data_IF_125083505953
#
_entry.id   IF_125083505953
#
_cell.length_a   1.000
_cell.length_b   1.000
_cell.length_c   1.000
_cell.angle_alpha   90.00
_cell.angle_beta   90.00
_cell.angle_gamma   90.00
#
_symmetry.space_group_name_H-M   'P 1'
#
loop_
_entity.id
_entity.type
_entity.pdbx_description
1 polymer ?
#
# COMPACT_ATOMS: atom_id res chain seq x y z
N UNK A 1 -11.16 -10.94 -15.27
CA UNK A 1 -10.14 -10.13 -15.45
C UNK A 1 -8.84 -9.80 -14.32
N UNK A 2 -8.20 -9.71 -15.28
CA UNK A 2 -6.91 -9.82 -14.71
C UNK A 2 -5.91 -8.51 -14.79
N UNK A 3 -5.74 -8.40 -13.57
CA UNK A 3 -5.23 -7.52 -12.66
C UNK A 3 -3.34 -7.50 -12.62
N UNK A 4 -2.86 -6.74 -13.80
CA UNK A 4 -1.45 -6.58 -13.14
C UNK A 4 -0.81 -5.48 -11.93
N UNK A 5 -0.21 -5.57 -10.74
CA UNK A 5 -0.38 -4.59 -9.92
C UNK A 5 0.77 -4.35 -9.55
N UNK A 6 1.52 -3.46 -8.89
CA UNK A 6 2.97 -2.70 -8.59
C UNK A 6 2.49 -2.39 -7.02
N UNK A 7 3.60 -2.18 -6.42
CA UNK A 7 3.67 -1.91 -5.04
C UNK A 7 4.98 -1.66 -4.64
N UNK A 8 5.61 -0.11 -4.72
CA UNK A 8 6.70 0.14 -4.40
C UNK A 8 6.82 1.12 -3.24
N UNK A 9 6.06 1.45 -2.87
CA UNK A 9 5.91 2.48 -1.75
C UNK A 9 6.22 2.50 -0.44
N UNK A 10 7.10 1.36 0.08
CA UNK A 10 8.16 1.16 0.97
C UNK A 10 9.45 0.97 0.17
N UNK A 11 10.42 -0.02 1.57
CA UNK A 11 11.54 -0.77 1.15
C UNK A 11 11.28 -1.95 0.27
N UNK A 12 10.18 -2.97 0.58
CA UNK A 12 10.21 -3.66 -0.32
C UNK A 12 9.23 -3.17 -2.19
N UNK A 13 9.69 -3.84 -2.78
CA UNK A 13 9.17 -4.06 -4.20
C UNK A 13 8.48 -4.98 -4.52
N UNK A 14 6.95 -5.73 -5.05
CA UNK A 14 6.27 -6.25 -5.48
C UNK A 14 5.68 -6.15 -6.90
N UNK A 15 4.91 -7.24 -7.57
CA UNK A 15 4.19 -7.44 -8.89
C UNK A 15 3.47 -8.42 -9.21
N UNK A 16 1.70 -8.24 -8.63
CA UNK A 16 1.25 -9.39 -8.62
C UNK A 16 0.45 -9.66 -9.55
N UNK A 17 -0.05 -10.66 -10.06
CA UNK A 17 -0.99 -10.92 -11.24
C UNK A 17 -2.12 -11.63 -10.66
N UNK A 18 -3.47 -11.36 -10.28
CA UNK A 18 -4.22 -11.29 -9.81
C UNK A 18 -5.35 -11.84 -11.54
N UNK A 19 -6.14 -12.99 -11.28
CA UNK A 19 -7.42 -13.45 -12.23
C UNK A 19 -8.72 -13.50 -11.21
N UNK A 20 -9.52 -12.98 -11.86
CA UNK A 20 -10.70 -13.29 -10.83
C UNK A 20 -10.87 -13.53 -9.93
N UNK A 21 -10.86 -12.70 -8.96
CA UNK A 21 -10.33 -13.02 -7.85
C UNK A 21 -8.79 -13.55 -7.17
N UNK A 22 -8.08 -14.78 -8.07
CA UNK A 22 -7.47 -15.79 -7.56
C UNK A 22 -5.91 -14.94 -8.31
N UNK A 23 -4.97 -14.96 -7.33
CA UNK A 23 -3.79 -14.87 -7.38
C UNK A 23 -2.90 -15.70 -7.89
N UNK A 24 -2.76 -15.71 -9.42
CA UNK A 24 -1.91 -16.25 -10.02
C UNK A 24 -0.13 -16.29 -9.78
N UNK A 25 0.11 -14.97 -9.71
CA UNK A 25 1.78 -14.83 -8.67
C UNK A 25 1.71 -13.93 -8.21
N UNK A 26 2.79 -13.95 -7.32
CA UNK A 26 3.67 -12.70 -6.55
C UNK A 26 4.91 -12.65 -7.36
N UNK A 27 5.69 -11.29 -7.31
CA UNK A 27 7.32 -11.88 -7.23
C UNK A 27 7.27 -10.27 -5.92
N UNK A 28 8.41 -10.98 -5.32
CA UNK A 28 8.68 -9.80 -4.14
C UNK A 28 9.79 -9.92 -3.65
N UNK A 29 10.80 -8.58 -3.51
CA UNK A 29 11.58 -8.28 -3.02
C UNK A 29 11.70 -7.40 -1.92
N UNK A 30 12.83 -7.53 -1.28
CA UNK A 30 12.81 -6.70 0.15
C UNK A 30 14.80 -6.68 0.40
N UNK A 31 15.31 -6.68 -0.76
CA UNK A 31 16.87 -6.55 -1.01
C UNK A 31 17.41 -5.38 -0.87
N UNK A 32 16.81 -4.33 -0.72
CA UNK A 32 17.16 -3.12 -0.98
C UNK A 32 18.24 -2.57 -2.35
N UNK A 33 17.89 -3.19 -3.47
CA UNK A 33 17.86 -2.83 -4.78
C UNK A 33 17.06 -1.64 -5.22
N UNK A 34 17.63 -0.40 -6.04
CA UNK A 34 16.59 -0.11 -6.23
C UNK A 34 15.10 0.07 -7.12
N UNK A 35 13.98 0.27 -6.70
CA UNK A 35 12.66 -0.05 -7.80
C UNK A 35 13.06 0.33 -9.18
N UNK A 36 13.56 1.16 -9.44
CA UNK A 36 13.70 1.44 -10.87
C UNK A 36 14.22 0.11 -11.97
N UNK A 37 15.21 -0.28 -11.01
CA UNK A 37 15.77 -1.22 -11.84
C UNK A 37 15.06 -2.54 -11.79
N UNK A 38 14.49 -3.03 -10.64
CA UNK A 38 14.17 -4.27 -10.78
C UNK A 38 12.61 -4.19 -11.06
N UNK A 39 11.81 -3.77 -10.90
CA UNK A 39 10.10 -3.51 -10.85
C UNK A 39 9.58 -3.88 -11.81
N UNK A 40 10.11 -3.79 -13.55
CA UNK A 40 9.66 -4.21 -14.66
C UNK A 40 10.36 -5.50 -14.97
N UNK A 41 11.32 -5.75 -14.57
CA UNK A 41 11.79 -6.94 -15.03
C UNK A 41 11.26 -7.87 -13.82
N UNK A 42 10.70 -7.54 -12.93
CA UNK A 42 9.70 -8.66 -12.09
C UNK A 42 8.53 -8.93 -12.86
N UNK A 43 8.04 -7.75 -13.24
CA UNK A 43 6.91 -7.56 -13.97
C UNK A 43 6.86 -8.53 -15.37
N UNK A 44 7.94 -8.59 -16.02
CA UNK A 44 7.73 -9.50 -17.07
C UNK A 44 8.36 -11.08 -16.98
N UNK A 45 9.20 -11.43 -16.09
CA UNK A 45 9.14 -12.49 -15.49
C UNK A 45 8.16 -13.57 -14.67
N UNK A 46 7.61 -12.62 -14.24
CA UNK A 46 6.13 -12.75 -13.58
C UNK A 46 5.17 -13.36 -14.44
N UNK A 47 4.90 -12.39 -15.29
CA UNK A 47 3.97 -12.61 -16.47
C UNK A 47 4.65 -13.98 -17.55
N UNK A 48 5.38 -13.74 -17.72
CA UNK A 48 5.97 -15.35 -18.45
C UNK A 48 5.89 -16.43 -17.42
N UNK A 49 6.20 -16.48 -16.50
CA UNK A 49 6.19 -17.73 -15.35
C UNK A 49 4.61 -18.23 -15.07
N UNK A 50 3.60 -16.99 -15.37
CA UNK A 50 2.12 -17.60 -15.37
C UNK A 50 1.81 -17.63 -16.70
N UNK A 51 2.81 -17.59 -17.94
CA UNK A 51 2.06 -18.17 -19.08
C UNK A 51 1.04 -17.03 -19.87
N UNK A 52 1.44 -16.16 -19.21
CA UNK A 52 0.61 -14.51 -19.60
C UNK A 52 1.46 -13.86 -20.30
N UNK A 53 0.99 -12.79 -21.62
CA UNK A 53 1.49 -11.88 -22.44
C UNK A 53 0.63 -10.61 -21.66
N UNK A 54 1.53 -9.69 -22.46
CA UNK A 54 0.28 -7.94 -22.13
C UNK A 54 -0.67 -7.91 -22.66
N UNK A 55 -1.24 -8.89 -23.42
CA UNK A 55 -2.50 -8.80 -24.34
C UNK A 55 -3.47 -9.66 -23.31
N UNK A 56 -2.84 -10.25 -22.25
CA UNK A 56 -4.03 -10.82 -21.67
C UNK A 56 -4.56 -10.05 -20.38
N UNK A 57 -3.78 -8.77 -19.89
CA UNK A 57 -4.19 -8.11 -18.93
C UNK A 57 -5.16 -6.80 -19.88
N UNK A 58 -6.19 -7.03 -18.26
CA UNK A 58 -7.51 -6.14 -18.67
C UNK A 58 -7.25 -4.96 -17.74
N UNK A 59 -6.43 -4.61 -16.39
CA UNK A 59 -6.21 -3.62 -15.79
C UNK A 59 -4.42 -3.47 -15.34
N UNK A 60 -4.34 -2.32 -14.98
CA UNK A 60 -2.97 -1.90 -14.14
C UNK A 60 -3.55 -1.91 -12.43
N UNK A 61 -2.80 -1.87 -11.92
CA UNK A 61 -3.12 -1.18 -10.48
C UNK A 61 -1.38 -0.83 -9.98
N UNK A 62 -1.49 0.24 -8.62
CA UNK A 62 -0.87 0.37 -8.39
C UNK A 62 -1.05 1.43 -7.12
N UNK A 63 0.13 0.83 -6.01
CA UNK A 63 -0.23 1.49 -4.29
C UNK A 63 0.26 3.52 -5.10
N UNK A 64 -0.62 4.01 -4.93
CA UNK A 64 -0.67 5.40 -4.88
C UNK A 64 -0.23 6.45 -3.83
N UNK A 65 0.05 5.69 -2.93
CA UNK A 65 0.27 6.09 -1.32
C UNK A 65 -0.37 5.95 -0.66
N UNK A 66 0.02 6.81 0.67
CA UNK A 66 1.15 7.14 1.66
C UNK A 66 2.10 6.38 1.30
N UNK A 67 3.11 7.02 1.26
CA UNK A 67 4.48 6.21 1.31
C UNK A 67 6.11 6.91 0.91
N UNK A 68 7.00 5.97 0.65
CA UNK A 68 8.19 6.69 0.16
C UNK A 68 8.04 7.69 -1.07
N UNK A 69 8.49 8.93 -0.92
CA UNK A 69 8.19 9.48 -1.86
C UNK A 69 8.68 9.61 -3.71
N UNK A 70 9.41 8.64 -3.39
CA UNK A 70 11.01 8.29 -4.66
C UNK A 70 10.03 6.93 -4.60
N UNK A 71 9.55 6.38 -4.06
CA UNK A 71 9.06 4.62 -4.52
C UNK A 71 7.85 4.74 -4.87
N UNK A 72 6.74 5.44 -4.38
CA UNK A 72 5.47 6.04 -4.80
C UNK A 72 5.43 6.21 -6.43
N UNK A 73 6.63 7.26 -6.68
CA UNK A 73 6.74 7.95 -7.94
C UNK A 73 7.18 7.41 -9.00
N UNK A 74 7.86 5.76 -8.81
CA UNK A 74 8.79 4.71 -9.27
C UNK A 74 7.27 4.13 -10.25
N UNK A 75 6.59 3.40 -8.74
CA UNK A 75 6.00 2.91 -9.46
C UNK A 75 4.16 3.17 -10.23
N UNK A 76 4.18 4.55 -9.42
CA UNK A 76 2.81 4.94 -10.32
C UNK A 76 3.63 5.26 -11.57
N UNK A 77 4.54 6.17 -12.25
CA UNK A 77 5.15 5.79 -13.57
C UNK A 77 5.24 4.74 -14.35
N UNK A 78 5.64 3.66 -13.41
CA UNK A 78 5.61 2.36 -14.61
C UNK A 78 4.76 2.25 -14.20
N UNK A 79 3.61 1.79 -13.69
CA UNK A 79 2.15 1.18 -13.88
C UNK A 79 1.31 2.31 -15.18
N UNK A 80 1.70 3.64 -15.09
CA UNK A 80 1.02 4.81 -16.16
C UNK A 80 1.86 4.15 -17.54
N UNK A 81 2.92 3.55 -17.55
CA UNK A 81 3.92 3.49 -18.94
C UNK A 81 2.99 2.41 -19.50
N UNK A 82 3.23 1.32 -18.23
CA UNK A 82 2.72 0.10 -18.96
C UNK A 82 1.33 0.50 -19.33
N UNK A 83 0.44 0.47 -18.68
CA UNK A 83 -0.85 0.87 -18.84
C UNK A 83 -1.21 2.02 -20.39
N UNK A 84 -0.85 2.88 -20.42
CA UNK A 84 -0.38 3.75 -21.61
C UNK A 84 -0.29 2.69 -22.80
N UNK A 85 0.89 2.42 -22.84
CA UNK A 85 1.54 1.05 -23.96
C UNK A 85 0.75 0.61 -24.41
N UNK A 86 -0.20 -0.40 -23.74
CA UNK A 86 -1.26 -1.20 -23.93
C UNK A 86 -2.64 -1.07 -23.47
N UNK A 87 -3.02 0.11 -23.39
CA UNK A 87 -3.78 1.10 -23.57
C UNK A 87 -5.02 0.18 -22.47
N UNK A 88 -4.51 0.22 -21.23
CA UNK A 88 -5.14 -0.43 -20.46
C UNK A 88 -5.79 0.39 -19.31
N UNK A 89 -6.63 0.73 -18.41
CA UNK A 89 -7.16 2.11 -17.52
C UNK A 89 -5.87 1.09 -16.18
N UNK A 90 -5.86 2.13 -15.36
CA UNK A 90 -4.66 2.29 -14.48
C UNK A 90 -5.18 2.94 -13.33
N UNK A 91 -6.05 2.16 -12.07
CA UNK A 91 -6.74 2.29 -11.03
C UNK A 91 -5.35 2.48 -9.72
N UNK A 92 -5.29 3.55 -9.32
CA UNK A 92 -4.41 3.86 -8.20
C UNK A 92 -5.20 3.43 -6.72
N UNK A 93 -4.66 2.65 -6.09
CA UNK A 93 -5.01 2.24 -4.38
C UNK A 93 -4.23 2.95 -3.36
N UNK A 94 -5.11 2.98 -2.40
CA UNK A 94 -4.19 3.78 -0.88
C UNK A 94 -2.87 2.77 -0.49
N UNK A 95 -2.21 2.79 -0.41
CA UNK A 95 -1.46 1.67 0.04
C UNK A 95 -1.85 1.00 1.61
N UNK A 96 -2.19 2.21 2.41
CA UNK A 96 -2.46 1.43 3.61
C UNK A 96 -3.52 0.19 3.80
N UNK A 97 -4.92 1.24 2.45
CA UNK A 97 -5.96 0.03 1.87
C UNK A 97 -5.55 -1.24 1.38
N UNK A 98 -4.30 -1.44 0.84
CA UNK A 98 -3.90 -2.09 -0.04
C UNK A 98 -3.63 -3.57 1.05
N UNK A 99 -2.34 -2.90 2.20
CA UNK A 99 -1.93 -3.98 3.41
C UNK A 99 -3.00 -3.96 4.31
N UNK A 100 -4.05 -3.58 4.53
CA UNK A 100 -5.44 -4.25 5.28
C UNK A 100 -6.35 -5.11 4.42
N UNK A 101 -6.11 -5.21 3.27
CA UNK A 101 -6.66 -6.10 2.17
C UNK A 101 -5.75 -7.58 2.12
N UNK A 102 -4.22 -7.35 2.45
CA UNK A 102 -3.88 -8.29 2.72
C UNK A 102 -3.87 -9.19 3.94
N UNK A 103 -4.35 -8.43 5.33
CA UNK A 103 -4.79 -9.13 6.21
C UNK A 103 -6.47 -9.49 6.44
N UNK A 104 -7.48 -9.17 5.50
CA UNK A 104 -8.65 -9.02 5.81
C UNK A 104 -9.52 -10.40 5.84
N UNK A 105 -8.85 -11.16 5.92
CA UNK A 105 -9.25 -12.29 6.36
C UNK A 105 -9.24 -12.69 8.39
N UNK A 106 -8.48 -11.80 9.40
CA UNK A 106 -8.78 -11.48 10.54
C UNK A 106 -9.87 -11.15 11.32
N UNK A 107 -10.74 -11.50 12.06
CA UNK A 107 -11.45 -10.68 12.69
C UNK A 107 -11.05 -9.86 13.45
N UNK A 108 -11.08 -8.46 13.89
CA UNK A 108 -10.90 -7.54 14.12
C UNK A 108 -10.69 -6.25 13.86
N UNK A 109 -9.87 -5.40 14.40
CA UNK A 109 -8.89 -4.59 14.03
C UNK A 109 -8.03 -4.19 12.91
N UNK A 110 -8.15 -4.34 11.71
CA UNK A 110 -6.47 -3.88 10.90
C UNK A 110 -5.98 -2.79 10.48
N UNK A 111 -4.88 -1.94 11.71
CA UNK A 111 -4.27 -0.74 11.70
C UNK A 111 -3.25 -0.77 10.94
N UNK A 112 -3.07 0.18 9.74
CA UNK A 112 -1.99 -0.05 8.55
C UNK A 112 -1.59 1.26 9.42
N UNK A 113 0.23 0.62 9.27
CA UNK A 113 1.16 2.07 9.78
C UNK A 113 2.27 2.12 8.93
N UNK A 114 2.76 2.96 8.22
CA UNK A 114 4.35 3.33 7.52
C UNK A 114 5.06 4.22 8.03
N UNK A 115 5.78 4.59 8.41
CA UNK A 115 6.66 5.46 9.23
C UNK A 115 6.98 6.77 8.79
N UNK A 116 6.58 7.64 8.75
CA UNK A 116 6.48 9.02 8.26
C UNK A 116 7.51 9.86 9.11
N UNK A 117 7.80 9.65 10.22
CA UNK A 117 9.33 10.22 10.50
C UNK A 117 8.47 11.17 12.01
N UNK A 118 9.39 11.51 12.56
CA UNK A 118 9.15 12.11 13.82
C UNK A 118 8.15 12.36 14.82
N UNK A 119 8.30 10.79 14.99
CA UNK A 119 7.17 10.27 15.83
C UNK A 119 5.75 10.40 15.44
N UNK A 120 5.39 10.35 13.94
CA UNK A 120 4.32 10.43 13.32
C UNK A 120 4.32 8.85 12.28
N UNK A 121 3.09 8.40 12.14
CA UNK A 121 2.55 7.31 11.39
C UNK A 121 2.05 7.61 10.02
N UNK A 122 1.98 6.94 9.01
CA UNK A 122 0.91 7.59 7.94
C UNK A 122 0.11 6.04 8.34
N UNK A 123 -1.17 6.31 8.70
CA UNK A 123 -2.03 5.22 9.17
C UNK A 123 -3.70 5.15 8.25
N UNK A 124 -4.40 4.27 8.51
CA UNK A 124 -5.94 4.08 8.13
C UNK A 124 -6.24 3.06 9.66
N UNK A 125 -7.25 3.28 9.41
CA UNK A 125 -8.03 2.27 10.39
C UNK A 125 -9.77 1.32 9.32
N UNK A 126 -9.29 0.16 9.89
CA UNK A 126 -10.30 -0.88 9.12
C UNK A 126 -10.52 -1.95 10.18
N UNK A 127 -12.04 -2.42 9.85
CA UNK A 127 -12.51 -3.29 10.78
C UNK A 127 -13.12 -4.80 9.73
N UNK A 128 -12.02 -5.70 9.78
CA UNK A 128 -12.42 -7.13 9.28
C UNK A 128 -13.11 -7.83 10.09
N UNK A 129 -14.07 -8.12 9.46
CA UNK A 129 -15.05 -8.87 10.03
C UNK A 129 -15.59 -9.96 8.34
N UNK A 130 -15.54 -11.61 8.83
CA UNK A 130 -15.94 -12.06 7.71
C UNK A 130 -15.89 -12.39 6.56
N UNK A 131 -14.11 -11.75 6.76
CA UNK A 131 -13.74 -11.78 5.17
C UNK A 131 -14.21 -10.12 4.48
N UNK A 132 -14.88 -9.61 4.77
CA UNK A 132 -15.11 -8.51 4.74
C UNK A 132 -14.26 -6.94 5.23
N UNK A 133 -14.16 -5.85 4.55
CA UNK A 133 -13.18 -4.78 5.18
C UNK A 133 -13.62 -3.55 5.46
N UNK A 134 -13.93 -3.05 6.32
CA UNK A 134 -15.16 -2.60 6.36
C UNK A 134 -13.55 -0.77 6.75
N UNK A 135 -13.53 0.25 6.02
CA UNK A 135 -13.25 1.57 6.24
C UNK A 135 -13.69 2.60 7.60
N UNK A 136 -12.72 2.62 8.33
CA UNK A 136 -13.47 3.41 9.37
C UNK A 136 -12.59 4.90 9.55
N UNK A 137 -11.00 5.08 9.47
CA UNK A 137 -10.44 6.37 9.40
C UNK A 137 -9.89 6.34 8.02
N UNK A 138 -9.86 7.39 7.48
CA UNK A 138 -9.02 7.62 5.82
C UNK A 138 -7.93 7.82 5.75
N UNK A 139 -6.88 7.80 4.89
CA UNK A 139 -5.62 7.64 5.36
C UNK A 139 -5.06 9.42 5.60
N UNK A 140 -4.42 9.21 6.41
CA UNK A 140 -4.35 10.23 7.18
C UNK A 140 -2.33 10.06 7.70
N UNK A 141 -1.79 11.47 7.95
CA UNK A 141 -0.33 11.30 9.08
C UNK A 141 -1.20 11.31 10.33
N UNK A 142 -0.77 11.13 11.63
CA UNK A 142 -0.81 10.91 12.90
C UNK A 142 0.11 10.95 14.16
N UNK A 143 0.42 11.76 15.11
CA UNK A 143 1.25 11.42 15.94
C UNK A 143 1.02 9.93 16.23
N UNK A 144 2.12 9.31 17.08
CA UNK A 144 2.07 8.32 18.38
C UNK A 144 1.04 8.25 19.51
N UNK A 145 0.75 9.47 19.80
CA UNK A 145 0.16 9.74 21.27
C UNK A 145 -1.15 9.72 20.72
N UNK A 146 -1.50 10.51 19.78
CA UNK A 146 -2.91 10.50 19.62
C UNK A 146 -3.62 9.52 18.67
N UNK A 147 -2.97 8.36 17.59
CA UNK A 147 -3.26 7.32 17.49
C UNK A 147 -3.17 6.07 18.86
N UNK A 148 -2.47 6.70 20.54
CA UNK A 148 -3.02 5.60 20.98
C UNK A 148 -3.92 6.11 21.87
N UNK A 149 -4.40 7.31 21.62
CA UNK A 149 -5.71 7.56 22.45
C UNK A 149 -6.88 6.98 21.62
N UNK A 150 -6.67 7.05 20.29
CA UNK A 150 -7.80 6.32 19.63
C UNK A 150 -7.75 4.56 19.88
N UNK A 151 -6.72 3.61 19.60
CA UNK A 151 -7.01 2.38 19.57
C UNK A 151 -7.12 2.13 20.85
N UNK A 152 -7.07 2.76 21.81
CA UNK A 152 -7.20 2.35 23.12
C UNK A 152 -9.14 2.11 23.38
N UNK A 153 -9.67 2.79 22.66
CA UNK A 153 -11.01 3.20 22.31
C UNK A 153 -11.86 1.87 22.28
N UNK A 154 -10.87 0.70 21.15
CA UNK A 154 -11.30 -0.29 20.75
C UNK A 154 -11.32 -1.46 21.50
N UNK A 155 -12.34 -2.35 21.20
CA UNK A 155 -12.83 -3.45 22.13
C UNK A 155 -11.82 -4.36 20.97
N UNK A 156 -11.44 -5.62 21.65
CA UNK A 156 -10.59 -6.59 20.94
C UNK A 156 -9.17 -6.57 19.58
N UNK A 157 -8.71 -7.77 19.08
CA UNK A 157 -7.55 -7.41 18.64
C UNK A 157 -7.38 -6.47 17.59
N UNK A 158 -5.80 -5.84 17.79
CA UNK A 158 -5.89 -4.59 16.68
C UNK A 158 -4.70 -4.99 15.92
N UNK A 159 -4.40 -5.43 14.72
CA UNK A 159 -3.44 -6.18 14.04
C UNK A 159 -3.08 -5.03 12.92
N UNK A 160 -1.54 -4.77 13.98
CA UNK A 160 -0.64 -4.13 13.15
C UNK A 160 -0.09 -4.38 11.90
N UNK A 161 0.01 -3.52 10.76
CA UNK A 161 0.52 -3.91 9.38
C UNK A 161 1.59 -2.80 8.81
N UNK A 162 2.37 -3.41 7.87
CA UNK A 162 2.92 -2.13 7.10
C UNK A 162 4.55 -1.81 8.04
N UNK A 163 5.52 -1.37 7.27
CA UNK A 163 7.01 -0.78 8.10
C UNK A 163 6.72 0.16 9.33
N UNK A 164 6.17 0.43 9.54
CA UNK A 164 6.15 1.51 10.74
C UNK A 164 5.44 0.29 11.86
N UNK A 165 4.72 -0.67 12.04
CA UNK A 165 3.95 -1.85 12.73
C UNK A 165 5.17 -1.73 13.61
N UNK A 166 6.32 -2.56 13.73
CA UNK A 166 7.10 -2.66 15.06
C UNK A 166 7.41 -0.97 15.57
N UNK A 167 7.53 -0.21 15.30
CA UNK A 167 7.24 0.98 15.85
C UNK A 167 6.16 1.12 16.84
N UNK A 168 5.10 1.51 15.86
CA UNK A 168 3.84 1.08 16.88
C UNK A 168 3.79 0.10 17.82
N UNK A 169 3.59 -1.04 17.70
CA UNK A 169 3.87 -1.83 18.88
C UNK A 169 4.73 -2.15 19.94
N UNK A 170 6.11 -1.64 20.12
CA UNK A 170 6.90 -1.05 20.77
C UNK A 170 6.58 -0.11 21.54
N UNK A 171 5.90 0.99 20.93
CA UNK A 171 5.35 2.21 21.69
C UNK A 171 4.30 2.12 22.29
N UNK A 172 3.02 1.57 21.93
CA UNK A 172 2.25 1.96 22.49
C UNK A 172 1.63 0.20 22.91
N UNK A 173 2.34 -0.79 22.82
CA UNK A 173 1.54 -2.03 23.82
C UNK A 173 2.06 -2.20 24.93
N UNK A 174 2.75 -1.35 25.78
CA UNK A 174 3.00 -1.67 27.06
C UNK A 174 1.75 -0.89 27.67
N UNK A 175 0.46 0.19 26.98
CA UNK A 175 -0.76 0.69 27.42
C UNK A 175 -1.85 0.23 26.57
N UNK A 176 -1.46 -0.81 25.49
CA UNK A 176 -2.33 -1.28 24.70
C UNK A 176 -2.41 -2.84 24.45
N UNK A 177 -2.80 -4.03 25.24
CA UNK A 177 -2.31 -4.98 25.38
C UNK A 177 -2.87 -5.98 24.31
N UNK A 178 -3.90 -5.13 23.89
CA UNK A 178 -4.90 -6.06 22.26
C UNK A 178 -3.94 -5.68 21.05
N UNK A 179 -2.81 -5.15 21.12
CA UNK A 179 -2.30 -4.72 19.92
C UNK A 179 -1.45 -6.40 19.09
N UNK A 180 -1.72 -6.45 18.29
CA UNK A 180 -1.15 -7.87 17.45
C UNK A 180 0.06 -7.64 16.65
N UNK A 181 1.10 -7.97 16.68
CA UNK A 181 1.85 -8.03 15.48
C UNK A 181 2.35 -8.65 15.03
N UNK A 182 1.58 -8.95 13.88
CA UNK A 182 2.03 -9.93 12.64
C UNK A 182 3.31 -10.44 12.33
N UNK A 183 3.82 -11.95 11.79
CA UNK A 183 5.28 -12.21 11.12
C UNK A 183 5.80 -11.63 10.42
N UNK A 184 6.84 -11.10 10.43
CA UNK A 184 7.68 -10.16 9.54
C UNK A 184 7.56 -10.42 8.17
N UNK A 185 7.08 -11.85 7.82
CA UNK A 185 6.50 -12.07 6.40
C UNK A 185 5.07 -11.53 5.71
N UNK A 186 4.38 -11.50 6.78
CA UNK A 186 3.23 -10.75 7.11
C UNK A 186 2.93 -8.96 7.20
N UNK A 187 3.72 -8.28 7.43
CA UNK A 187 4.21 -6.96 7.79
C UNK A 187 4.02 -6.35 6.66
N UNK A 188 5.04 -6.68 5.57
CA UNK A 188 5.11 -5.51 4.47
C UNK A 188 4.33 -5.56 3.36
N UNK A 189 4.01 -4.16 2.83
CA UNK A 189 3.28 -3.50 1.81
C UNK A 189 3.90 -4.91 0.47
N UNK A 190 2.67 -5.30 -0.04
CA UNK A 190 2.26 -6.56 -1.13
C UNK A 190 1.19 -5.81 -1.90
N UNK A 191 1.99 -6.33 -3.27
CA UNK A 191 0.69 -6.04 -4.49
C UNK A 191 -0.18 -6.87 -4.57
N UNK A 192 -0.08 -8.58 -3.88
CA UNK A 192 -0.99 -8.69 -4.31
C UNK A 192 -2.51 -8.27 -3.41
N UNK A 193 -2.14 -7.29 -1.99
CA UNK A 193 -3.29 -5.99 -1.77
C UNK A 193 -3.22 -5.24 -2.60
N UNK A 194 -2.54 -4.80 -3.34
CA UNK A 194 -3.24 -3.81 -4.30
C UNK A 194 -3.88 -4.22 -5.46
N UNK A 195 -3.81 -5.40 -5.83
CA UNK A 195 -4.56 -5.88 -6.99
C UNK A 195 -5.77 -6.44 -6.20
N UNK A 196 -5.83 -6.79 -4.91
CA UNK A 196 -7.39 -6.44 -4.36
C UNK A 196 -8.03 -5.83 -4.07
N UNK A 197 -7.23 -4.47 -3.45
CA UNK A 197 -8.21 -3.15 -3.54
C UNK A 197 -8.68 -2.93 -5.07
N UNK A 198 -7.78 -2.71 -5.70
CA UNK A 198 -8.10 -2.33 -6.88
C UNK A 198 -9.54 -3.42 -8.24
N UNK A 199 -9.33 -5.03 -7.22
CA UNK A 199 -10.37 -5.59 -7.86
C UNK A 199 -11.74 -4.97 -7.41
N UNK A 200 -11.87 -4.33 -6.29
CA UNK A 200 -13.24 -3.85 -5.23
C UNK A 200 -13.42 -2.94 -6.32
N UNK A 201 -12.70 -1.74 -6.29
CA UNK A 201 -12.89 -0.46 -7.01
C UNK A 201 -13.45 -0.29 -8.21
N UNK A 202 -13.01 -1.57 -8.90
CA UNK A 202 -12.81 -1.51 -10.89
C UNK A 202 -14.69 -2.22 -10.49
N UNK A 203 -15.06 -3.32 -9.81
CA UNK A 203 -16.03 -4.28 -9.88
C UNK A 203 -17.00 -3.05 -8.94
N UNK A 204 -16.74 -1.59 -8.50
CA UNK A 204 -17.07 -0.36 -8.03
C UNK A 204 -17.55 0.74 -8.96
N UNK A 205 -17.29 -0.07 -10.25
CA UNK A 205 -17.03 0.85 -11.12
C UNK A 205 -16.03 2.44 -11.61
N UNK A 206 -15.14 2.08 -10.72
CA UNK A 206 -14.08 2.89 -10.91
C UNK A 206 -12.76 2.35 -11.18
N UNK A 207 -12.86 1.87 -12.63
CA UNK A 207 -11.39 1.20 -13.03
C UNK A 207 -10.11 2.07 -13.15
N UNK A 208 -10.75 3.40 -13.00
CA UNK A 208 -9.31 4.60 -13.04
C UNK A 208 -9.00 4.85 -14.53
N UNK A 209 -8.13 6.14 -14.29
CA UNK A 209 -7.14 6.44 -15.37
C UNK A 209 -6.07 6.94 -15.07
N UNK A 210 -5.09 6.63 -16.01
CA UNK A 210 -3.48 6.62 -15.75
C UNK A 210 -3.07 7.94 -16.13
N UNK A 211 -3.70 8.87 -16.67
CA UNK A 211 -3.68 10.52 -16.77
C UNK A 211 -4.11 11.17 -15.95
N UNK A 212 -5.30 11.04 -14.57
CA UNK A 212 -5.41 11.56 -14.07
C UNK A 212 -4.97 11.24 -12.81
N UNK A 213 -4.49 9.78 -12.40
CA UNK A 213 -3.45 9.21 -11.52
C UNK A 213 -2.55 10.02 -11.13
N UNK A 214 -2.30 10.16 -10.14
CA UNK A 214 -1.36 11.70 -9.00
C UNK A 214 -0.99 10.31 -7.67
N UNK A 215 0.34 10.51 -7.35
CA UNK A 215 0.72 9.71 -6.34
C UNK A 215 -0.18 10.88 -4.74
N UNK A 216 -0.84 10.03 -3.68
CA UNK A 216 -1.38 10.71 -2.88
C UNK A 216 0.00 10.97 -1.67
N UNK A 217 0.04 12.49 -1.85
CA UNK A 217 0.95 13.11 -0.68
C UNK A 217 0.19 13.60 0.76
N UNK A 218 0.42 12.95 1.75
CA UNK A 218 -0.02 12.91 2.73
C UNK A 218 1.17 14.06 3.61
N UNK A 219 2.02 14.33 3.24
CA UNK A 219 3.20 15.67 3.45
C UNK A 219 3.88 16.25 2.64
N UNK A 220 4.29 17.32 2.83
CA UNK A 220 5.51 17.96 1.89
C UNK A 220 6.71 17.03 1.73
N UNK A 221 7.16 16.84 0.32
CA UNK A 221 8.48 16.41 0.15
C UNK A 221 9.27 16.59 1.68
N UNK A 222 10.60 16.13 1.79
CA UNK A 222 11.59 17.02 2.80
C UNK A 222 12.09 17.63 2.04
N UNK A 223 12.23 18.23 0.63
CA UNK A 223 12.94 19.28 0.06
C UNK A 223 11.84 20.33 0.10
N UNK A 224 11.09 20.54 -0.14
CA UNK A 224 9.34 21.21 -0.11
C UNK A 224 9.29 21.90 1.13
N UNK A 225 9.77 21.02 2.47
CA UNK A 225 9.63 21.48 3.56
C UNK A 225 10.56 22.11 3.86
N UNK A 226 11.44 21.87 3.65
CA UNK A 226 13.29 22.64 3.79
C UNK A 226 13.28 23.96 2.86
N UNK A 227 12.57 23.89 2.24
CA UNK A 227 12.44 25.22 1.27
C UNK A 227 11.49 26.35 2.04
N UNK A 228 9.93 25.64 2.36
CA UNK A 228 9.51 26.64 2.94
C UNK A 228 9.82 27.11 4.53
N UNK A 229 10.71 25.86 5.32
CA UNK A 229 11.32 26.65 6.65
C UNK A 229 12.59 27.74 5.94
N UNK A 230 13.33 27.90 4.86
CA UNK A 230 14.09 28.62 4.50
C UNK A 230 13.48 30.28 4.18
N UNK A 231 12.43 29.92 3.23
CA UNK A 231 11.31 31.13 2.82
C UNK A 231 11.15 31.69 4.06
N UNK A 232 10.44 30.95 5.46
CA UNK A 232 9.87 31.61 6.94
C UNK A 232 10.88 32.00 7.44
N UNK A 233 12.16 31.81 7.29
CA UNK A 233 13.64 32.24 8.28
C UNK A 233 14.07 34.07 7.50
N UNK A 234 13.36 34.24 6.24
CA UNK A 234 13.85 35.29 5.79
C UNK A 234 12.89 36.54 5.85
#
# INVERSE_FOLDING_TARGET
MRILAFETSAKAASVALLEDGKLLGESYQNTGLTHSQTLMVMAQQLLEQCGKTVADITAVAVAAGPGSFTGVRIGTAAAKGFAWGAQLPCCGVSTLEAMAEHLGIYQGYVCPCMDARRSQVYNALFLAQKGDLKRLREDRAIALADLAAELKTLDGPIFLVGDGSELCYRTLHPEIPNLVLPKEHQMHQRATGVALAAAKKIAAGEPGDGNSLVPNYLRLSQAERERLERENKQ
#
